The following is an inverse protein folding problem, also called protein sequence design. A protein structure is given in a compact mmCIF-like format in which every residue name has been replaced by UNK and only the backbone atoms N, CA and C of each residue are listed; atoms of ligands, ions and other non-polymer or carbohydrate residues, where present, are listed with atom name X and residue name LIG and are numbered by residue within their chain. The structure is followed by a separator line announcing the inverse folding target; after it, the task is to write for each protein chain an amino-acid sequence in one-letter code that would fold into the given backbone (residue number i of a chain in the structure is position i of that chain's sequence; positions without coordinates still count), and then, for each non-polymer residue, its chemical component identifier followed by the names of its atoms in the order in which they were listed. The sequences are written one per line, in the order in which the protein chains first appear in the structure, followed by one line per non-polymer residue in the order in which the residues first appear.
data_IF_898355724575
#
_entry.id   IF_898355724575
#
_cell.length_a   1.000
_cell.length_b   1.000
_cell.length_c   1.000
_cell.angle_alpha   90.00
_cell.angle_beta   90.00
_cell.angle_gamma   90.00
#
_symmetry.space_group_name_H-M   'P 1'
#
loop_
_entity.id
_entity.type
_entity.pdbx_description
1 polymer ?
#
# COMPACT_ATOMS: atom_id res chain seq x y z
N UNK A 1 9.98 16.32 2.49
CA UNK A 1 9.08 17.04 1.49
C UNK A 1 7.73 16.12 1.58
N UNK A 2 6.57 16.82 1.80
CA UNK A 2 5.28 16.03 1.65
C UNK A 2 4.54 16.45 0.95
N UNK A 3 3.50 15.25 0.18
CA UNK A 3 2.42 15.64 -1.15
C UNK A 3 0.96 15.61 -0.31
N UNK A 4 0.48 16.80 -0.39
CA UNK A 4 -0.83 17.05 0.19
C UNK A 4 -1.73 17.11 -1.08
N UNK A 5 -2.98 16.14 -0.36
CA UNK A 5 -4.11 16.10 -1.61
C UNK A 5 -5.39 16.72 -0.73
N UNK A 6 -6.04 17.48 -1.49
CA UNK A 6 -7.43 17.77 -0.58
C UNK A 6 -8.50 17.29 -1.57
N UNK A 7 -9.20 16.82 -1.12
CA UNK A 7 -10.47 16.22 -1.20
C UNK A 7 -11.96 16.85 -0.08
N UNK A 8 -12.57 17.99 -1.45
CA UNK A 8 -13.27 19.32 -1.09
C UNK A 8 -14.77 18.31 -0.68
N UNK A 9 -15.39 17.45 -1.01
CA UNK A 9 -16.74 16.80 -0.32
C UNK A 9 -16.42 16.08 0.64
N UNK A 10 -15.40 15.68 0.91
CA UNK A 10 -14.92 14.91 2.57
C UNK A 10 -14.17 15.61 3.04
N UNK A 11 -14.24 17.29 2.85
CA UNK A 11 -13.65 18.31 3.93
C UNK A 11 -12.37 17.81 4.34
N UNK A 12 -11.19 16.94 4.13
CA UNK A 12 -9.67 16.24 4.14
C UNK A 12 -8.90 16.67 3.53
N UNK A 13 -8.04 17.34 4.28
CA UNK A 13 -6.41 17.50 3.92
C UNK A 13 -5.52 16.18 4.43
N UNK A 14 -5.34 15.86 3.08
CA UNK A 14 -3.77 14.38 3.36
C UNK A 14 -2.80 14.54 3.12
N UNK A 15 -1.74 14.47 3.76
CA UNK A 15 -0.61 14.42 3.35
C UNK A 15 0.00 13.34 3.62
N UNK A 16 0.74 12.77 2.61
CA UNK A 16 1.88 11.58 2.56
C UNK A 16 3.18 12.06 2.12
N UNK A 17 4.62 11.67 3.11
CA UNK A 17 5.91 11.96 2.23
C UNK A 17 6.17 11.51 1.47
N UNK A 18 7.09 12.30 0.43
CA UNK A 18 7.84 11.80 -0.54
C UNK A 18 9.04 11.13 -0.15
N UNK A 19 8.99 10.10 -0.18
CA UNK A 19 9.63 8.97 0.30
C UNK A 19 11.47 8.41 -0.83
N UNK A 20 10.88 8.75 -2.21
CA UNK A 20 11.61 8.55 -3.31
C UNK A 20 12.94 9.58 -3.12
N UNK A 21 11.73 11.12 -3.17
CA UNK A 21 12.52 12.39 -2.95
C UNK A 21 13.48 12.29 -1.16
N UNK A 22 12.70 11.83 -0.22
CA UNK A 22 13.63 11.98 0.96
C UNK A 22 14.70 11.31 1.05
N UNK A 23 14.70 10.14 0.15
CA UNK A 23 15.72 9.28 0.55
C UNK A 23 16.92 9.55 -0.47
N UNK A 24 16.61 9.45 -1.15
CA UNK A 24 17.65 9.67 -2.73
C UNK A 24 18.24 11.57 -2.24
N UNK A 25 18.06 12.39 -2.27
CA UNK A 25 18.08 13.55 -1.49
C UNK A 25 18.98 12.90 -0.42
N UNK A 26 18.87 12.53 0.37
CA UNK A 26 19.96 12.09 1.95
C UNK A 26 21.33 11.54 1.20
N UNK A 27 21.05 10.73 -0.18
CA UNK A 27 22.40 10.11 -0.23
C UNK A 27 23.66 11.01 -0.07
N UNK A 28 23.32 12.34 -1.12
CA UNK A 28 24.44 13.70 -0.85
C UNK A 28 25.05 13.72 0.18
N UNK A 29 24.16 13.73 1.08
CA UNK A 29 25.01 13.62 2.81
C UNK A 29 26.20 12.73 3.09
N UNK A 30 26.60 11.51 2.56
CA UNK A 30 27.27 10.28 2.46
C UNK A 30 28.98 11.14 2.08
N UNK A 31 29.76 11.22 2.98
CA UNK A 31 31.16 11.32 2.53
C UNK A 31 31.58 10.78 1.25
N UNK A 32 32.55 11.52 0.95
CA UNK A 32 33.41 10.43 0.07
C UNK A 32 34.09 9.59 1.05
N UNK A 33 34.35 8.16 0.29
CA UNK A 33 35.03 7.24 1.17
C UNK A 33 34.31 6.69 2.25
N UNK A 34 32.70 6.89 2.15
CA UNK A 34 31.92 6.53 3.11
C UNK A 34 30.58 5.84 2.48
N UNK A 35 29.69 5.02 2.68
CA UNK A 35 28.94 3.96 2.33
C UNK A 35 28.03 4.22 3.48
N UNK A 36 26.58 4.01 3.36
CA UNK A 36 25.97 3.05 4.26
C UNK A 36 24.91 2.36 3.44
N UNK A 37 24.01 1.38 4.53
CA UNK A 37 23.46 0.56 3.93
C UNK A 37 21.75 0.62 4.14
N UNK A 38 21.42 -0.49 3.29
CA UNK A 38 19.94 -0.04 2.99
C UNK A 38 19.25 -0.37 4.46
N UNK A 39 19.79 -0.87 5.83
CA UNK A 39 19.02 -1.46 6.98
C UNK A 39 18.95 0.16 7.98
N UNK A 40 20.53 1.00 7.82
CA UNK A 40 20.46 2.14 8.28
C UNK A 40 19.95 3.31 7.64
N UNK A 41 19.31 3.28 6.55
CA UNK A 41 18.29 4.54 5.61
C UNK A 41 17.24 3.64 6.75
N UNK A 42 16.90 3.06 6.33
CA UNK A 42 15.57 2.45 6.89
C UNK A 42 15.16 2.76 8.55
N UNK A 43 16.35 2.73 9.36
CA UNK A 43 16.08 3.25 10.86
C UNK A 43 16.36 4.64 10.74
N UNK A 44 16.54 5.26 10.06
CA UNK A 44 16.76 6.65 9.82
C UNK A 44 15.26 7.11 9.77
N UNK A 45 14.74 6.29 8.85
CA UNK A 45 13.70 6.50 8.45
C UNK A 45 12.14 6.93 9.63
N UNK A 46 12.91 5.98 10.51
CA UNK A 46 12.27 5.68 11.74
C UNK A 46 11.49 3.80 11.64
N UNK A 47 11.68 3.11 10.47
CA UNK A 47 11.11 1.63 10.93
C UNK A 47 12.17 1.25 9.77
N UNK A 48 13.16 0.00 10.34
CA UNK A 48 13.84 -0.99 9.58
C UNK A 48 12.90 -1.68 8.88
N UNK A 49 11.67 -2.02 9.14
CA UNK A 49 11.18 -3.04 8.11
C UNK A 49 11.13 -1.87 6.56
N UNK A 50 11.56 -1.02 6.33
CA UNK A 50 11.31 -0.33 4.92
C UNK A 50 12.73 -0.28 4.53
N UNK A 51 13.72 -0.95 4.85
CA UNK A 51 14.75 -1.35 4.25
C UNK A 51 14.72 -2.05 2.74
N UNK A 52 13.77 -3.22 2.73
CA UNK A 52 12.92 -3.26 1.16
C UNK A 52 12.91 -2.32 0.42
N UNK A 53 12.05 -1.10 0.87
CA UNK A 53 11.72 -0.43 0.06
C UNK A 53 12.45 0.82 -0.50
N UNK A 54 13.62 1.06 0.61
CA UNK A 54 15.12 1.78 0.25
C UNK A 54 15.44 1.18 -0.69
N UNK A 55 15.82 -0.49 -0.83
CA UNK A 55 16.40 -0.91 -1.92
C UNK A 55 15.51 -1.15 -3.30
N UNK A 56 14.25 -0.84 -3.60
CA UNK A 56 13.75 -0.27 -4.58
C UNK A 56 13.69 1.10 -5.12
N UNK A 57 13.55 1.72 -4.22
CA UNK A 57 14.22 3.43 -4.50
C UNK A 57 15.50 3.15 -5.39
N UNK A 58 16.36 2.90 -4.67
CA UNK A 58 17.75 2.80 -5.32
C UNK A 58 17.53 2.24 -6.87
N UNK A 59 16.86 0.75 -6.68
CA UNK A 59 16.81 0.41 -7.95
C UNK A 59 16.07 0.98 -9.22
N UNK A 60 14.87 1.79 -8.70
CA UNK A 60 14.34 2.89 -9.55
C UNK A 60 15.13 4.02 -9.47
N UNK A 61 16.21 4.10 -9.36
CA UNK A 61 16.62 5.80 -9.13
C UNK A 61 17.01 6.03 -10.85
N UNK A 62 16.70 7.45 -11.12
CA UNK A 62 16.71 7.77 -12.37
C UNK A 62 17.43 8.44 -13.12
N UNK A 63 18.40 9.15 -11.52
CA UNK A 63 19.58 9.94 -11.81
C UNK A 63 20.71 9.42 -10.62
N UNK A 64 21.25 8.59 -10.96
CA UNK A 64 22.26 7.63 -10.52
C UNK A 64 23.54 8.75 -10.17
N UNK A 65 23.69 10.27 -11.14
CA UNK A 65 24.95 10.90 -11.22
C UNK A 65 24.43 11.78 -10.43
N UNK A 66 23.40 12.02 -10.16
CA UNK A 66 22.80 13.48 -9.04
C UNK A 66 22.71 12.66 -7.48
N UNK A 67 22.46 11.61 -7.23
CA UNK A 67 21.64 10.71 -6.58
C UNK A 67 22.81 9.77 -6.00
N UNK A 68 23.62 9.21 -5.33
CA UNK A 68 24.83 8.50 -5.65
C UNK A 68 24.26 6.74 -4.76
N UNK A 69 23.34 5.78 -5.29
CA UNK A 69 22.89 5.43 -4.98
C UNK A 69 23.93 4.01 -5.30
N UNK A 70 24.80 4.60 -5.67
CA UNK A 70 26.04 3.14 -5.61
C UNK A 70 27.09 2.84 -4.04
N UNK A 71 26.72 4.31 -3.44
CA UNK A 71 27.08 4.42 -1.63
C UNK A 71 26.12 3.40 -0.77
N UNK A 72 24.80 2.56 -1.01
CA UNK A 72 24.07 2.18 -0.39
C UNK A 72 24.10 0.62 -0.71
N UNK A 73 24.99 0.36 0.14
CA UNK A 73 24.83 -1.83 0.08
C UNK A 73 24.38 -2.28 1.34
N UNK A 74 24.93 -3.78 1.18
CA UNK A 74 24.07 -4.30 1.91
C UNK A 74 24.53 -4.53 3.79
N UNK A 75 24.38 -4.88 4.60
CA UNK A 75 24.85 -4.85 6.19
C UNK A 75 25.98 -6.03 6.44
N UNK A 76 25.94 -6.83 5.78
CA UNK A 76 26.84 -7.95 5.50
C UNK A 76 28.13 -7.44 4.71
N UNK A 77 28.18 -6.00 3.94
CA UNK A 77 29.30 -5.61 3.50
C UNK A 77 29.08 -5.98 1.86
N UNK A 78 28.25 -7.00 1.15
CA UNK A 78 28.11 -7.00 -0.10
C UNK A 78 27.44 -5.96 -0.78
N UNK A 79 27.90 -5.41 -1.45
CA UNK A 79 27.77 -4.16 -2.76
C UNK A 79 26.41 -4.20 -3.41
N UNK A 80 25.81 -5.05 -3.78
CA UNK A 80 24.44 -5.27 -3.68
C UNK A 80 24.25 -4.95 -5.59
N UNK A 81 23.46 -5.07 -5.70
CA UNK A 81 23.09 -4.49 -7.40
C UNK A 81 22.76 -2.94 -7.30
N UNK A 82 22.82 -2.61 -8.95
CA UNK A 82 23.24 -1.35 -9.46
C UNK A 82 22.34 -1.07 -10.93
N UNK A 83 21.74 -0.14 -11.07
CA UNK A 83 20.82 0.12 -11.79
C UNK A 83 21.40 0.78 -13.33
N UNK A 84 22.96 0.95 -13.12
CA UNK A 84 24.03 1.35 -14.57
C UNK A 84 24.50 0.13 -14.41
N UNK A 85 24.50 -1.27 -13.51
CA UNK A 85 25.51 -2.68 -13.40
C UNK A 85 26.36 -2.67 -13.02
N UNK A 86 26.32 -3.82 -11.62
CA UNK A 86 27.33 -4.15 -10.89
C UNK A 86 28.53 -3.65 -10.82
N UNK A 87 29.32 -3.76 -11.89
CA UNK A 87 30.98 -3.19 -12.33
C UNK A 87 31.12 -1.98 -12.71
N UNK A 88 30.02 -1.42 -12.89
CA UNK A 88 30.27 0.40 -12.52
C UNK A 88 30.18 0.62 -11.09
N UNK A 89 29.69 0.24 -10.23
CA UNK A 89 29.29 0.02 -8.77
C UNK A 89 30.73 0.12 -8.70
N UNK A 90 31.16 -0.91 -8.42
CA UNK A 90 32.17 -1.71 -7.97
C UNK A 90 33.59 -0.47 -8.36
N UNK A 91 33.63 -0.20 -9.42
CA UNK A 91 34.36 1.16 -10.15
C UNK A 91 34.02 2.59 -9.73
N UNK A 92 33.48 2.94 -9.17
CA UNK A 92 33.15 3.92 -8.56
C UNK A 92 33.23 4.07 -6.81
N UNK A 93 32.71 2.70 -6.16
CA UNK A 93 33.28 2.68 -5.21
C UNK A 93 34.74 2.42 -4.74
N UNK A 94 35.50 1.64 -5.40
CA UNK A 94 36.96 1.97 -5.99
C UNK A 94 37.54 3.35 -5.54
N UNK A 95 37.00 4.03 -7.00
CA UNK A 95 37.09 5.48 -6.54
C UNK A 95 37.48 6.34 -5.74
N UNK A 96 36.62 5.75 -4.97
CA UNK A 96 36.39 6.62 -3.82
C UNK A 96 37.54 6.02 -2.60
N UNK A 97 38.81 5.07 -3.06
CA UNK A 97 39.16 4.71 -1.59
C UNK A 97 38.61 3.34 -1.39
N UNK A 98 37.25 2.86 -1.30
CA UNK A 98 36.70 1.52 -0.63
C UNK A 98 37.27 0.46 -1.33
N UNK A 99 38.07 -0.66 -0.33
CA UNK A 99 38.56 -1.82 -1.16
C UNK A 99 37.43 -2.67 -0.76
N UNK A 100 37.25 -3.57 -1.98
CA UNK A 100 36.29 -4.63 -2.19
C UNK A 100 36.96 -5.96 -2.71
N UNK A 101 36.61 -6.73 -1.81
CA UNK A 101 37.07 -8.46 -1.61
C UNK A 101 35.57 -9.32 -2.20
N UNK A 102 35.76 -10.06 -3.08
CA UNK A 102 34.77 -10.94 -3.50
C UNK A 102 33.15 -10.09 -3.31
N UNK A 103 33.33 -9.50 -4.00
CA UNK A 103 31.89 -8.87 -4.21
C UNK A 103 31.80 -7.92 -2.38
N UNK A 104 32.23 -8.03 -1.61
CA UNK A 104 32.08 -7.03 -0.25
C UNK A 104 33.12 -5.95 0.05
N UNK A 105 32.56 -4.99 0.89
CA UNK A 105 33.39 -3.99 1.08
C UNK A 105 34.31 -5.04 2.70
N UNK A 106 35.79 -4.32 2.46
CA UNK A 106 35.98 -4.62 3.84
C UNK A 106 36.29 -3.54 4.70
N UNK A 107 36.42 -3.95 5.62
CA UNK A 107 36.06 -3.25 7.22
C UNK A 107 34.77 -2.33 7.07
N UNK A 108 33.96 -2.62 6.42
CA UNK A 108 32.37 -1.85 6.61
C UNK A 108 32.25 -0.96 7.96
N UNK A 109 32.52 -1.78 9.06
CA UNK A 109 32.03 -1.03 10.20
C UNK A 109 33.00 0.03 10.26
N UNK A 110 33.98 0.34 9.17
CA UNK A 110 34.94 2.15 9.69
C UNK A 110 34.31 2.99 8.92
N UNK A 111 33.65 2.30 7.57
CA UNK A 111 33.22 3.34 6.50
C UNK A 111 31.58 3.59 6.63
N UNK A 112 30.81 3.14 7.55
CA UNK A 112 29.63 3.21 7.56
C UNK A 112 29.14 4.28 7.95
N UNK A 113 28.20 5.04 6.80
CA UNK A 113 27.23 5.67 8.02
C UNK A 113 26.40 5.14 8.53
N UNK A 114 26.08 5.16 9.78
CA UNK A 114 24.79 5.30 10.66
C UNK A 114 24.13 6.05 10.10
N UNK A 115 22.52 6.08 10.72
CA UNK A 115 21.38 6.53 10.76
C UNK A 115 21.42 7.37 11.32
N UNK A 116 22.09 6.98 12.42
CA UNK A 116 21.75 9.04 13.29
C UNK A 116 22.65 9.83 13.51
N UNK A 117 23.85 9.20 11.71
CA UNK A 117 24.56 10.39 11.01
C UNK A 117 23.49 11.17 9.83
N UNK A 118 22.88 9.95 9.47
CA UNK A 118 22.17 10.14 7.83
C UNK A 118 21.09 11.70 8.29
N UNK A 119 21.07 12.57 7.30
CA UNK A 119 20.13 13.47 7.22
C UNK A 119 18.76 13.25 6.56
N UNK A 120 18.39 11.88 7.60
CA UNK A 120 16.92 11.46 6.95
C UNK A 120 15.98 12.14 8.03
N UNK A 121 14.86 12.85 7.89
CA UNK A 121 13.82 12.78 9.02
C UNK A 121 13.14 11.43 9.23
N UNK A 122 12.65 11.59 10.72
CA UNK A 122 12.12 9.76 10.91
C UNK A 122 10.25 9.87 10.51
N UNK A 123 9.93 10.11 8.86
CA UNK A 123 8.95 10.01 8.69
C UNK A 123 7.93 8.78 8.87
N UNK A 124 8.60 7.65 8.89
CA UNK A 124 7.67 6.63 9.41
C UNK A 124 7.52 6.34 10.97
N UNK A 125 8.02 6.68 11.58
CA UNK A 125 8.03 6.92 12.59
C UNK A 125 6.78 7.92 13.26
N UNK A 126 6.56 9.21 12.13
CA UNK A 126 5.41 9.90 12.59
C UNK A 126 4.36 9.20 11.95
N UNK A 127 4.09 8.49 10.70
CA UNK A 127 3.73 7.67 10.45
C UNK A 127 3.05 6.98 11.13
N UNK A 128 3.60 6.26 12.08
CA UNK A 128 3.41 5.41 13.40
C UNK A 128 2.32 5.66 14.02
N UNK A 129 2.82 6.57 14.80
CA UNK A 129 1.95 7.61 15.63
C UNK A 129 0.73 8.19 15.25
N UNK A 130 0.62 8.33 13.80
CA UNK A 130 -0.38 9.15 13.18
C UNK A 130 -1.05 7.52 13.18
N UNK A 131 -1.30 6.59 12.87
CA UNK A 131 -2.19 5.19 12.64
C UNK A 131 -2.23 4.83 13.92
N UNK A 132 -1.36 5.37 15.30
CA UNK A 132 -2.12 5.05 16.55
C UNK A 132 -2.63 5.52 16.73
N UNK A 133 -2.98 7.21 16.80
CA UNK A 133 -3.69 8.39 17.34
C UNK A 133 -5.15 8.04 16.50
N UNK A 134 -5.16 7.74 15.13
CA UNK A 134 -6.30 7.73 14.47
C UNK A 134 -6.87 6.27 14.96
N UNK A 135 -6.52 5.28 15.37
CA UNK A 135 -6.29 3.99 15.58
C UNK A 135 -7.16 4.07 16.97
N UNK A 136 -7.14 4.81 18.31
CA UNK A 136 -7.78 5.15 19.02
C UNK A 136 -9.20 6.08 18.67
N UNK A 137 -9.48 6.51 17.58
CA UNK A 137 -10.30 6.91 16.57
C UNK A 137 -11.55 5.89 16.21
N UNK A 138 -10.86 4.36 16.05
CA UNK A 138 -11.75 3.57 15.89
C UNK A 138 -13.11 3.03 16.64
N UNK A 139 -14.39 3.73 16.05
CA UNK A 139 -15.59 3.18 16.72
C UNK A 139 -15.71 1.57 16.24
N UNK A 140 -16.36 0.85 17.12
CA UNK A 140 -16.57 -0.38 16.79
C UNK A 140 -18.22 -0.59 17.41
N UNK A 141 -18.80 0.32 17.41
CA UNK A 141 -20.12 0.16 17.78
C UNK A 141 -20.62 -0.46 16.84
N UNK A 142 -21.71 -1.16 17.21
CA UNK A 142 -23.15 -1.40 15.46
C UNK A 142 -23.25 -0.69 14.26
N UNK A 143 -23.11 -1.25 12.91
CA UNK A 143 -23.88 -0.76 12.31
C UNK A 143 -25.47 -1.19 12.32
N UNK A 144 -25.93 -0.08 12.40
CA UNK A 144 -27.55 -0.26 12.94
C UNK A 144 -28.24 -0.26 11.44
N UNK A 145 -28.55 -1.50 10.57
CA UNK A 145 -29.35 -1.96 9.80
C UNK A 145 -28.95 -3.18 8.83
N UNK A 146 -29.57 -3.05 7.54
CA UNK A 146 -28.59 -3.87 6.37
C UNK A 146 -28.62 -2.70 5.61
N UNK A 147 -27.10 -2.77 5.12
CA UNK A 147 -26.69 -1.71 4.06
C UNK A 147 -27.31 -1.84 2.71
N UNK A 148 -27.90 -1.38 2.33
CA UNK A 148 -28.64 -0.77 0.88
C UNK A 148 -27.49 -0.72 0.07
N UNK A 149 -26.75 1.02 -0.14
CA UNK A 149 -25.42 1.05 -0.46
C UNK A 149 -24.32 1.06 -0.18
N UNK A 150 -23.51 0.22 -1.19
CA UNK A 150 -22.36 -0.29 -0.44
C UNK A 150 -21.24 0.27 -1.45
N UNK A 151 -20.25 1.06 -1.09
CA UNK A 151 -19.09 1.47 -1.99
C UNK A 151 -18.11 0.34 -2.25
N UNK A 152 -17.79 -0.17 -2.99
CA UNK A 152 -16.59 -1.48 -2.81
C UNK A 152 -15.17 -0.46 -3.55
N UNK A 153 -14.11 -1.00 -2.72
CA UNK A 153 -12.94 -0.34 -3.19
C UNK A 153 -11.73 -1.46 -3.74
N UNK A 154 -11.19 -1.33 -4.91
CA UNK A 154 -10.22 -2.27 -5.30
C UNK A 154 -9.15 -1.40 -5.82
N UNK A 155 -7.86 -1.89 -5.43
CA UNK A 155 -6.70 -1.03 -5.92
C UNK A 155 -5.60 -2.09 -6.42
N UNK A 156 -5.06 -1.12 -7.14
CA UNK A 156 -3.81 -1.77 -8.41
C UNK A 156 -3.10 -0.76 -8.64
N UNK A 157 -1.73 -1.65 -8.99
CA UNK A 157 -0.49 -0.30 -9.35
C UNK A 157 -0.19 -0.93 -11.02
N UNK A 158 0.85 0.14 -11.34
CA UNK A 158 1.35 -0.04 -12.63
C UNK A 158 2.85 0.11 -12.14
N UNK A 159 4.41 -0.89 -11.83
CA UNK A 159 5.40 -0.61 -11.63
C UNK A 159 6.28 0.17 -12.85
N UNK A 160 7.02 1.49 -12.62
CA UNK A 160 7.55 2.20 -13.26
C UNK A 160 7.95 3.04 -13.63
N UNK A 161 9.00 3.97 -13.52
CA UNK A 161 9.26 5.29 -13.06
C UNK A 161 8.37 6.45 -13.66
N UNK A 162 7.47 6.97 -13.36
CA UNK A 162 6.60 6.91 -11.52
C UNK A 162 5.89 5.46 -11.61
N UNK A 163 6.10 4.88 -10.59
CA UNK A 163 4.88 3.98 -10.13
C UNK A 163 3.32 4.85 -9.58
N UNK A 164 2.36 4.34 -10.45
CA UNK A 164 1.32 4.40 -10.65
C UNK A 164 0.81 3.67 -9.41
N UNK A 165 -0.64 4.32 -8.93
CA UNK A 165 -1.91 3.87 -7.98
C UNK A 165 -3.17 4.17 -8.89
N UNK A 166 -3.96 3.12 -9.05
CA UNK A 166 -5.24 2.80 -9.55
C UNK A 166 -6.52 2.10 -8.73
N UNK A 167 -7.01 3.18 -8.38
CA UNK A 167 -8.25 3.00 -7.40
C UNK A 167 -9.86 3.03 -8.22
N UNK A 168 -10.07 1.64 -7.70
CA UNK A 168 -11.34 1.30 -8.87
C UNK A 168 -12.65 1.57 -7.40
N UNK A 169 -13.70 2.48 -7.40
CA UNK A 169 -14.60 2.95 -6.19
C UNK A 169 -15.82 2.08 -7.18
N UNK A 170 -16.91 1.40 -6.62
CA UNK A 170 -18.27 0.96 -7.12
C UNK A 170 -19.09 0.86 -6.33
N UNK A 171 -20.34 1.72 -6.26
CA UNK A 171 -21.74 1.86 -5.67
C UNK A 171 -22.29 0.88 -6.19
N UNK A 172 -22.87 -0.12 -5.42
CA UNK A 172 -23.94 -0.62 -5.34
C UNK A 172 -25.05 -0.49 -4.97
N UNK A 173 -26.17 -0.48 -4.79
CA UNK A 173 -27.58 -1.11 -4.78
C UNK A 173 -27.77 -2.52 -4.15
N UNK A 174 -27.59 -2.90 -3.07
CA UNK A 174 -27.86 -4.04 -3.23
C UNK A 174 -29.42 -4.80 -3.02
N UNK A 175 -30.30 -4.11 -2.62
CA UNK A 175 -31.92 -4.44 -2.74
C UNK A 175 -32.07 -4.88 -4.49
N UNK A 176 -31.46 -3.66 -5.56
CA UNK A 176 -31.80 -3.63 -6.83
C UNK A 176 -31.03 -4.08 -7.22
N UNK A 177 -29.40 -5.29 -6.73
CA UNK A 177 -28.87 -6.27 -7.21
C UNK A 177 -27.86 -5.47 -8.30
N UNK A 178 -27.85 -3.71 -8.61
CA UNK A 178 -26.94 -3.72 -9.65
C UNK A 178 -25.74 -2.29 -9.42
N UNK A 179 -25.01 -2.31 -10.11
CA UNK A 179 -24.26 -1.16 -10.01
C UNK A 179 -24.79 -0.31 -10.35
N UNK A 180 -24.62 1.66 -9.48
CA UNK A 180 -24.87 2.43 -9.70
C UNK A 180 -23.99 3.59 -10.30
N UNK A 181 -22.93 3.00 -9.68
CA UNK A 181 -22.06 4.10 -10.42
C UNK A 181 -20.43 3.91 -10.47
N UNK A 182 -19.73 4.16 -10.99
CA UNK A 182 -18.36 3.40 -10.82
C UNK A 182 -17.04 4.58 -10.89
N UNK A 183 -16.16 4.66 -10.58
CA UNK A 183 -15.45 5.58 -10.76
C UNK A 183 -13.94 4.90 -10.76
N UNK A 184 -12.81 5.93 -11.39
CA UNK A 184 -11.36 5.26 -11.40
C UNK A 184 -10.96 6.62 -10.71
N UNK A 185 -9.60 6.25 -10.27
CA UNK A 185 -8.10 7.31 -10.03
C UNK A 185 -7.30 6.85 -10.47
N UNK A 186 -6.79 7.68 -10.76
CA UNK A 186 -4.89 7.48 -11.22
C UNK A 186 -4.15 8.50 -10.63
N UNK A 187 -2.95 8.09 -10.06
CA UNK A 187 -2.19 9.26 -8.87
C UNK A 187 -0.58 8.30 -8.72
N UNK A 188 0.22 9.59 -9.35
CA UNK A 188 1.65 9.04 -9.08
C UNK A 188 1.69 8.18 -7.55
N UNK A 189 2.73 7.67 -7.19
CA UNK A 189 3.08 6.82 -6.25
C UNK A 189 4.55 7.26 -5.30
N UNK A 190 3.95 8.07 -4.08
CA UNK A 190 5.52 8.38 -3.42
C UNK A 190 6.13 7.79 -2.49
N UNK A 191 5.07 6.51 -2.38
CA UNK A 191 5.81 5.79 -0.90
C UNK A 191 5.32 4.65 -1.57
N UNK A 192 6.71 3.47 -2.04
CA UNK A 192 6.64 2.30 -2.11
C UNK A 192 5.88 1.58 -1.23
N UNK A 193 6.33 0.36 -1.47
CA UNK A 193 5.29 -0.80 -0.71
C UNK A 193 6.27 -1.47 0.84
N UNK A 194 5.65 -0.60 1.92
CA UNK A 194 6.15 -1.30 3.11
C UNK A 194 5.52 -1.50 3.89
N UNK A 195 5.62 -2.67 4.62
CA UNK A 195 4.45 -3.77 5.48
C UNK A 195 4.44 -3.05 6.21
N UNK A 196 2.65 -3.29 6.67
CA UNK A 196 1.53 -2.22 7.62
C UNK A 196 1.94 -0.71 7.27
N UNK A 197 1.89 0.07 6.12
CA UNK A 197 1.86 1.20 5.67
C UNK A 197 1.38 1.14 4.45
N UNK A 198 0.55 -0.09 3.93
CA UNK A 198 0.14 0.17 2.67
C UNK A 198 -1.37 0.89 2.70
N UNK A 199 -2.09 1.63 3.45
CA UNK A 199 -3.10 2.56 3.60
C UNK A 199 -1.99 3.97 3.27
N UNK A 200 -1.01 4.58 3.60
CA UNK A 200 -0.50 5.54 3.29
C UNK A 200 -0.72 5.57 1.61
N UNK A 201 0.44 4.50 0.91
CA UNK A 201 0.49 4.78 -0.80
C UNK A 201 -0.87 4.21 -1.30
N UNK A 202 -1.99 4.06 -0.74
CA UNK A 202 -3.15 3.40 -0.97
C UNK A 202 -4.31 4.53 -1.35
N UNK A 203 -4.37 5.35 -0.16
CA UNK A 203 -5.32 6.19 0.62
C UNK A 203 -5.85 7.84 -0.79
N UNK A 204 -4.53 7.87 -1.34
CA UNK A 204 -4.88 8.99 -2.41
C UNK A 204 -5.94 8.70 -3.44
N UNK A 205 -5.50 7.63 -4.12
CA UNK A 205 -6.13 7.00 -4.86
C UNK A 205 -7.50 6.93 -4.39
N UNK A 206 -7.76 5.90 -3.57
CA UNK A 206 -8.59 5.54 -2.93
C UNK A 206 -9.95 6.87 -2.53
N UNK A 207 -9.50 8.07 -1.95
CA UNK A 207 -10.14 9.11 -1.53
C UNK A 207 -10.55 9.53 -2.82
N UNK A 208 -9.79 9.79 -3.71
CA UNK A 208 -10.29 10.71 -4.81
C UNK A 208 -11.38 9.75 -6.07
N UNK A 209 -11.06 8.62 -5.55
CA UNK A 209 -12.49 7.51 -6.65
C UNK A 209 -13.49 7.17 -5.73
N UNK A 210 -13.59 6.76 -4.15
CA UNK A 210 -14.54 7.65 -3.62
C UNK A 210 -15.10 9.12 -3.33
N UNK A 211 -14.64 10.00 -3.53
CA UNK A 211 -15.20 11.45 -3.79
C UNK A 211 -16.04 12.02 -5.08
N UNK A 212 -15.20 10.97 -6.04
CA UNK A 212 -16.36 11.08 -7.43
C UNK A 212 -17.57 10.27 -7.33
N UNK A 213 -17.54 8.67 -6.36
CA UNK A 213 -19.28 7.86 -6.04
C UNK A 213 -19.85 8.93 -5.14
N UNK A 214 -19.59 9.82 -4.32
CA UNK A 214 -19.93 10.64 -3.38
C UNK A 214 -20.72 11.71 -4.35
N UNK A 215 -20.40 12.32 -5.46
CA UNK A 215 -21.17 13.41 -6.28
C UNK A 215 -22.72 12.42 -6.95
N UNK A 216 -23.00 10.94 -6.86
CA UNK A 216 -23.57 10.91 -6.91
C UNK A 216 -24.78 9.66 -5.81
N UNK A 217 -24.22 9.51 -4.72
CA UNK A 217 -25.19 8.60 -3.42
C UNK A 217 -23.66 9.06 -2.25
N UNK A 218 -24.38 9.26 -1.39
CA UNK A 218 -23.53 8.92 0.21
C UNK A 218 -23.97 7.33 0.50
N UNK A 219 -22.35 6.21 0.50
CA UNK A 219 -22.97 4.92 0.77
C UNK A 219 -23.28 5.02 1.97
N UNK A 220 -24.09 3.86 2.37
CA UNK A 220 -24.15 3.34 4.14
C UNK A 220 -22.97 2.19 4.43
N UNK A 221 -22.17 1.77 3.66
CA UNK A 221 -20.89 1.14 4.05
C UNK A 221 -19.90 1.37 3.17
N UNK A 222 -18.52 1.19 3.38
CA UNK A 222 -17.41 1.30 2.56
C UNK A 222 -16.86 0.02 2.96
N UNK A 223 -16.39 -0.89 1.72
CA UNK A 223 -15.90 -2.43 1.95
C UNK A 223 -14.78 -2.13 0.93
N UNK A 224 -13.56 -2.27 1.44
CA UNK A 224 -12.20 -2.48 1.17
C UNK A 224 -11.71 -3.89 0.91
N UNK A 225 -10.93 -4.00 -0.19
CA UNK A 225 -10.18 -4.98 -0.60
C UNK A 225 -8.71 -4.62 0.52
N UNK A 226 -8.38 -5.14 1.43
CA UNK A 226 -7.64 -4.63 2.65
C UNK A 226 -8.04 -4.76 3.80
N UNK A 227 -7.62 -4.41 5.06
CA UNK A 227 -7.63 -5.02 6.70
C UNK A 227 -8.51 -3.77 6.78
N UNK A 228 -9.61 -4.28 8.12
CA UNK A 228 -9.85 -3.35 8.87
C UNK A 228 -8.98 -3.41 9.95
N UNK A 229 -9.52 -3.42 11.14
CA UNK A 229 -8.53 -4.15 12.25
C UNK A 229 -7.67 -5.24 12.37
N UNK A 230 -7.97 -5.89 11.85
CA UNK A 230 -7.10 -6.97 11.55
C UNK A 230 -5.12 -6.63 10.73
N UNK A 231 -5.01 -5.55 11.71
CA UNK A 231 -3.57 -5.29 11.40
C UNK A 231 -2.58 -5.00 12.78
N UNK A 232 -1.45 -5.37 12.37
CA UNK A 232 -0.13 -4.96 13.46
C UNK A 232 -0.71 -4.12 14.75
N UNK A 233 -1.22 -3.05 14.33
CA UNK A 233 -1.54 -1.56 15.48
C UNK A 233 -3.00 -1.73 15.45
N UNK A 234 -3.74 -2.62 14.57
CA UNK A 234 -5.62 -2.66 15.12
C UNK A 234 -5.62 -1.43 14.00
N UNK A 235 -4.84 -1.52 12.80
CA UNK A 235 -5.80 0.15 11.99
C UNK A 235 -4.97 0.07 10.38
N UNK A 236 -5.94 -0.98 9.67
CA UNK A 236 -5.49 -1.29 8.04
C UNK A 236 -6.27 0.05 7.29
N UNK A 237 -6.49 -0.64 6.20
CA UNK A 237 -6.40 0.50 5.59
C UNK A 237 -8.22 0.96 5.18
N UNK A 238 -9.11 0.02 5.86
CA UNK A 238 -10.46 0.08 5.89
C UNK A 238 -10.60 0.87 7.45
N UNK A 239 -10.02 0.54 8.21
CA UNK A 239 -10.23 1.26 9.48
C UNK A 239 -9.35 2.53 9.09
N UNK A 240 -8.82 3.30 8.37
CA UNK A 240 -8.09 4.10 8.02
C UNK A 240 -9.05 5.55 6.96
N UNK A 241 -9.87 4.63 6.23
CA UNK A 241 -10.54 5.16 5.08
C UNK A 241 -11.52 5.36 6.22
N UNK A 242 -12.74 4.46 6.77
CA UNK A 242 -13.64 5.06 7.70
C UNK A 242 -13.54 5.89 8.66
N UNK A 243 -12.34 5.92 9.52
CA UNK A 243 -12.21 7.37 10.51
C UNK A 243 -11.79 8.10 9.52
N UNK A 244 -11.52 8.38 8.39
CA UNK A 244 -11.08 9.99 8.32
C UNK A 244 -12.10 10.46 7.46
N UNK A 245 -13.41 9.39 6.69
CA UNK A 245 -14.16 9.69 6.10
C UNK A 245 -15.70 9.68 7.48
N UNK A 246 -15.82 9.33 7.97
CA UNK A 246 -16.15 9.25 9.31
C UNK A 246 -17.82 8.62 8.77
N UNK A 247 -17.58 7.49 7.48
CA UNK A 247 -18.25 6.68 6.89
C UNK A 247 -17.94 4.96 7.32
N UNK A 248 -18.96 4.20 7.71
CA UNK A 248 -18.98 2.57 8.21
C UNK A 248 -17.88 1.99 7.24
N UNK A 249 -17.38 0.64 7.71
CA UNK A 249 -16.72 0.56 6.48
C UNK A 249 -15.94 -0.75 7.25
N UNK A 250 -15.81 -1.76 6.30
CA UNK A 250 -15.19 -3.07 6.60
C UNK A 250 -13.72 -3.42 5.52
N UNK A 251 -13.30 -4.05 6.28
CA UNK A 251 -11.68 -4.90 5.48
C UNK A 251 -12.57 -6.02 4.65
N UNK A 252 -12.35 -6.61 3.60
CA UNK A 252 -12.24 -7.82 3.16
C UNK A 252 -10.89 -7.82 1.99
N UNK A 253 -10.29 -9.17 2.89
CA UNK A 253 -9.18 -9.13 2.40
C UNK A 253 -8.89 -10.76 1.77
N UNK A 254 -8.06 -10.95 1.06
CA UNK A 254 -7.84 -12.39 0.24
C UNK A 254 -6.88 -13.63 1.31
N UNK A 255 -6.29 -12.63 2.46
CA UNK A 255 -5.09 -13.73 3.06
C UNK A 255 -5.07 -13.19 4.75
N UNK A 256 -4.79 -13.88 5.54
CA UNK A 256 -4.33 -13.45 6.75
C UNK A 256 -3.22 -12.39 7.30
N UNK A 257 -3.08 -11.03 7.60
CA UNK A 257 -2.15 -10.69 7.83
C UNK A 257 -1.58 -10.59 8.98
N UNK A 258 -2.37 -10.94 9.93
CA UNK A 258 -1.70 -11.28 11.64
C UNK A 258 -3.36 -11.74 12.27
N UNK A 259 -2.57 -12.62 13.24
CA UNK A 259 -3.71 -13.02 13.54
C UNK A 259 -3.95 -14.57 13.37
N UNK A 260 -4.74 -15.48 14.16
CA UNK A 260 -5.02 -17.04 13.74
C UNK A 260 -6.48 -17.38 13.94
N UNK A 261 -6.78 -18.46 13.23
CA UNK A 261 -7.79 -18.68 12.70
C UNK A 261 -8.23 -19.67 14.11
N UNK A 262 -9.28 -19.74 14.96
CA UNK A 262 -9.55 -20.45 16.39
C UNK A 262 -11.11 -20.69 16.46
N UNK A 263 -11.16 -22.25 16.98
CA UNK A 263 -12.48 -22.70 17.25
C UNK A 263 -13.28 -23.22 16.06
N UNK A 264 -14.40 -23.94 16.41
CA UNK A 264 -14.99 -24.42 15.42
C UNK A 264 -15.30 -23.25 14.42
N UNK A 265 -15.34 -24.44 13.10
CA UNK A 265 -16.25 -23.95 11.74
C UNK A 265 -17.30 -23.31 12.06
N UNK A 266 -18.42 -22.61 11.63
CA UNK A 266 -20.26 -22.48 12.10
C UNK A 266 -20.63 -22.51 10.54
N UNK A 267 -21.47 -22.49 10.32
CA UNK A 267 -21.96 -22.76 8.91
C UNK A 267 -23.49 -21.65 8.61
N UNK A 268 -23.21 -20.65 7.28
CA UNK A 268 -24.19 -19.72 6.97
C UNK A 268 -25.07 -20.17 5.80
N UNK A 269 -25.74 -20.89 5.41
CA UNK A 269 -26.08 -21.35 4.08
C UNK A 269 -25.15 -22.46 3.77
N UNK A 270 -24.25 -21.76 2.42
CA UNK A 270 -23.40 -22.26 1.58
C UNK A 270 -22.12 -21.72 1.96
N UNK A 271 -21.97 -20.87 2.79
CA UNK A 271 -20.55 -20.42 3.44
C UNK A 271 -20.81 -21.32 4.48
N UNK A 272 -19.02 -21.22 5.44
CA UNK A 272 -18.14 -21.18 6.54
C UNK A 272 -17.82 -20.12 7.20
N UNK A 273 -17.80 -20.09 8.56
CA UNK A 273 -17.07 -19.03 8.98
C UNK A 273 -16.04 -19.48 10.09
N UNK A 274 -15.43 -18.61 10.47
CA UNK A 274 -14.11 -19.14 11.92
C UNK A 274 -13.87 -18.01 12.12
N UNK A 275 -13.81 -17.39 13.60
CA UNK A 275 -13.63 -16.35 14.62
C UNK A 275 -11.88 -16.53 14.31
N UNK A 276 -11.33 -15.17 13.78
CA UNK A 276 -9.49 -14.70 14.30
C UNK A 276 -9.18 -14.28 15.31
N UNK A 277 -8.57 -14.56 15.97
CA UNK A 277 -7.73 -14.14 17.15
C UNK A 277 -6.64 -13.54 16.86
N UNK A 278 -6.24 -12.05 17.42
CA UNK A 278 -5.87 -11.05 17.72
C UNK A 278 -5.44 -11.05 19.32
N UNK A 279 -3.95 -11.60 19.60
CA UNK A 279 -3.77 -11.53 21.06
C UNK A 279 -4.63 -11.71 21.98
N UNK A 280 -5.93 -12.55 22.07
CA UNK A 280 -6.80 -12.97 22.72
C UNK A 280 -8.33 -12.06 22.54
N UNK A 281 -8.43 -11.29 21.39
CA UNK A 281 -9.08 -11.08 20.92
C UNK A 281 -9.82 -11.16 20.02
N UNK A 282 -11.39 -11.33 19.59
CA UNK A 282 -11.72 -11.77 18.23
C UNK A 282 -11.72 -10.34 17.57
N UNK A 283 -10.90 -10.33 16.13
CA UNK A 283 -10.76 -8.69 15.40
C UNK A 283 -11.32 -9.07 13.93
N UNK A 284 -12.08 -10.29 13.63
CA UNK A 284 -12.22 -10.73 12.40
C UNK A 284 -12.82 -12.18 12.21
N UNK A 285 -13.23 -12.65 11.20
CA UNK A 285 -13.61 -13.75 10.77
C UNK A 285 -12.72 -14.13 9.45
N UNK A 286 -12.58 -15.33 9.42
CA UNK A 286 -12.52 -16.13 8.06
C UNK A 286 -13.88 -17.00 7.77
N UNK A 287 -13.94 -15.97 6.01
CA UNK A 287 -15.41 -16.22 5.48
C UNK A 287 -15.22 -17.80 4.24
N UNK A 288 -15.67 -18.39 3.83
CA UNK A 288 -15.43 -19.28 2.82
C UNK A 288 -16.68 -19.61 2.01
N UNK A 289 -16.41 -20.33 0.77
CA UNK A 289 -17.29 -20.78 0.03
C UNK A 289 -16.56 -22.38 -0.96
N UNK A 290 -16.74 -23.07 -0.58
CA UNK A 290 -15.96 -24.46 -1.42
C UNK A 290 -14.24 -23.70 -0.58
N UNK A 291 -13.36 -24.02 -1.93
CA UNK A 291 -12.10 -23.78 -1.59
C UNK A 291 -11.87 -22.25 -1.41
N UNK A 292 -12.72 -21.38 -1.39
CA UNK A 292 -12.60 -19.76 -1.62
C UNK A 292 -12.47 -19.62 -0.35
N UNK A 293 -11.46 -18.14 0.05
CA UNK A 293 -11.56 -17.77 1.43
C UNK A 293 -11.82 -16.46 1.63
N UNK A 294 -12.22 -15.37 2.25
CA UNK A 294 -11.63 -14.13 2.22
C UNK A 294 -11.56 -13.83 4.08
N UNK A 295 -11.20 -12.78 4.29
CA UNK A 295 -10.80 -12.72 5.81
C UNK A 295 -11.66 -11.23 5.83
N UNK A 296 -12.42 -11.16 7.03
CA UNK A 296 -13.01 -9.96 7.28
C UNK A 296 -13.11 -9.38 8.30
N UNK A 297 -12.82 -8.33 8.31
CA UNK A 297 -12.44 -7.63 9.99
C UNK A 297 -13.38 -6.37 9.71
N UNK A 298 -13.41 -5.70 11.07
CA UNK A 298 -14.55 -3.90 10.96
C UNK A 298 -13.23 -2.77 10.63
N UNK A 299 -13.81 -1.79 10.23
CA UNK A 299 -12.91 -0.90 9.73
C UNK A 299 -13.08 0.28 10.89
N UNK A 300 -14.66 1.03 11.02
CA UNK A 300 -14.60 1.63 11.79
C UNK A 300 -16.51 1.90 11.64
N UNK A 301 -16.99 2.35 12.87
CA UNK A 301 -18.33 2.55 12.94
C UNK A 301 -19.41 1.12 12.51
N UNK A 302 -18.35 0.22 12.49
CA UNK A 302 -18.73 -1.95 12.38
C UNK A 302 -18.25 -2.47 14.06
N UNK A 303 -19.25 -2.94 13.98
CA UNK A 303 -18.68 -3.98 15.27
C UNK A 303 -18.00 -5.02 14.44
N UNK A 304 -17.24 -6.37 14.96
CA UNK A 304 -16.93 -7.59 14.25
C UNK A 304 -17.88 -8.21 13.86
N UNK A 305 -18.70 -8.61 14.75
CA UNK A 305 -19.70 -9.15 14.41
C UNK A 305 -20.60 -8.67 13.18
N UNK A 306 -21.22 -7.51 13.47
CA UNK A 306 -21.58 -6.80 12.18
C UNK A 306 -20.91 -7.05 10.71
N UNK A 307 -19.66 -6.71 10.86
CA UNK A 307 -18.68 -6.72 9.73
C UNK A 307 -18.91 -8.47 9.03
N UNK A 308 -19.07 -9.63 10.06
CA UNK A 308 -19.61 -10.79 9.47
C UNK A 308 -20.25 -10.98 8.66
N UNK A 309 -21.70 -10.44 9.97
CA UNK A 309 -22.64 -10.52 9.04
C UNK A 309 -23.24 -9.70 7.55
N UNK A 310 -22.34 -8.38 7.56
CA UNK A 310 -22.63 -7.90 6.72
C UNK A 310 -21.88 -8.82 5.11
N UNK A 311 -20.93 -9.12 5.52
CA UNK A 311 -20.05 -10.56 4.88
C UNK A 311 -20.64 -11.49 4.06
N UNK A 312 -21.43 -12.21 5.15
CA UNK A 312 -22.50 -13.44 4.70
C UNK A 312 -23.72 -12.54 4.22
N UNK A 313 -24.32 -11.73 3.90
CA UNK A 313 -25.00 -11.40 3.06
C UNK A 313 -25.14 -10.99 1.64
N UNK A 314 -23.80 -10.25 1.26
CA UNK A 314 -23.02 -10.19 0.48
C UNK A 314 -23.42 -11.48 -0.62
N UNK A 315 -23.62 -11.23 -1.83
CA UNK A 315 -23.94 -12.28 -3.03
C UNK A 315 -22.75 -12.81 -3.26
N UNK A 316 -22.13 -14.04 -3.19
CA UNK A 316 -21.51 -15.06 -4.05
C UNK A 316 -21.39 -16.24 -5.07
N UNK A 317 -21.61 -15.18 -6.31
CA UNK A 317 -22.10 -16.07 -7.38
C UNK A 317 -21.11 -17.01 -8.14
N UNK A 318 -22.20 -18.39 -8.10
CA UNK A 318 -20.93 -19.05 -8.75
C UNK A 318 -19.77 -19.36 -9.10
N UNK A 319 -18.50 -20.14 -9.09
CA UNK A 319 -17.14 -19.81 -9.24
C UNK A 319 -16.54 -18.86 -8.82
N UNK A 320 -17.19 -17.95 -8.30
CA UNK A 320 -16.35 -16.65 -7.67
C UNK A 320 -16.06 -16.62 -6.81
N UNK A 321 -14.58 -16.36 -6.54
CA UNK A 321 -13.57 -16.51 -4.92
C UNK A 321 -13.79 -15.00 -4.25
N UNK A 322 -14.60 -14.57 -4.29
CA UNK A 322 -14.91 -13.33 -3.74
C UNK A 322 -16.45 -12.89 -3.82
N UNK A 323 -17.04 -11.92 -2.56
CA UNK A 323 -18.65 -11.54 -3.32
C UNK A 323 -18.41 -10.63 -4.49
N UNK A 324 -19.44 -10.99 -5.01
CA UNK A 324 -19.78 -10.18 -6.15
C UNK A 324 -19.27 -8.50 -6.08
N UNK A 325 -19.93 -8.11 -4.93
CA UNK A 325 -19.61 -6.11 -5.03
C UNK A 325 -18.16 -5.74 -4.85
N UNK A 326 -17.00 -6.81 -4.51
CA UNK A 326 -15.86 -6.97 -4.59
C UNK A 326 -15.33 -6.94 -5.87
N UNK A 327 -15.76 -8.19 -6.19
CA UNK A 327 -14.96 -8.56 -8.12
C UNK A 327 -15.30 -7.44 -9.09
N UNK A 328 -16.54 -7.00 -9.10
CA UNK A 328 -16.77 -6.02 -10.37
C UNK A 328 -15.32 -4.67 -10.35
N UNK A 329 -15.05 -4.12 -8.73
CA UNK A 329 -13.72 -3.00 -8.86
C UNK A 329 -12.38 -3.72 -9.39
N UNK A 330 -12.63 -5.06 -8.74
CA UNK A 330 -11.27 -5.83 -9.23
C UNK A 330 -11.11 -6.01 -10.79
N UNK A 331 -12.03 -6.44 -11.56
CA UNK A 331 -12.10 -6.51 -13.21
C UNK A 331 -11.85 -5.05 -13.58
N UNK A 332 -12.61 -4.48 -13.30
CA UNK A 332 -12.36 -2.95 -13.79
C UNK A 332 -10.81 -2.53 -13.49
N UNK A 333 -10.82 -2.45 -12.51
CA UNK A 333 -8.95 -2.03 -12.14
C UNK A 333 -7.78 -2.79 -12.76
N UNK A 334 -8.64 -4.25 -13.13
CA UNK A 334 -7.42 -5.29 -14.06
C UNK A 334 -7.26 -5.27 -15.13
N UNK A 335 -8.36 -4.94 -15.88
CA UNK A 335 -8.58 -4.28 -17.38
C UNK A 335 -7.84 -3.12 -17.51
N UNK A 336 -8.44 -1.93 -16.53
CA UNK A 336 -7.48 -0.67 -16.88
C UNK A 336 -6.43 -0.53 -16.78
N UNK A 337 -5.57 -1.53 -15.56
CA UNK A 337 -4.23 -1.09 -15.96
C UNK A 337 -3.46 -1.98 -16.88
N UNK A 338 -4.13 -2.97 -17.38
CA UNK A 338 -3.75 -3.59 -18.96
C UNK A 338 -4.04 -2.76 -19.86
N UNK A 339 -5.25 -1.92 -19.73
CA UNK A 339 -5.06 -0.52 -20.99
C UNK A 339 -3.86 -0.10 -20.77
N UNK A 340 -3.95 0.50 -19.76
CA UNK A 340 -2.94 1.26 -19.71
C UNK A 340 -1.21 1.49 -19.86
N UNK A 341 -1.27 -0.48 -19.36
CA UNK A 341 0.45 -0.54 -19.71
C UNK A 341 0.80 -0.92 -21.47
N UNK A 342 -0.42 -0.91 -22.03
CA UNK A 342 -0.27 -1.15 -23.34
C UNK A 342 -0.33 0.43 -24.25
N UNK A 343 -1.03 1.16 -23.69
CA UNK A 343 -1.05 2.34 -24.12
C UNK A 343 0.39 3.56 -23.61
N UNK A 344 1.07 2.97 -22.32
CA UNK A 344 2.56 3.81 -22.11
C UNK A 344 3.35 2.52 -23.45
N UNK A 345 3.25 1.68 -23.58
CA UNK A 345 4.21 0.73 -24.23
C UNK A 345 4.02 1.45 -26.00
N UNK A 346 3.09 1.72 -26.35
CA UNK A 346 2.41 2.51 -27.74
C UNK A 346 3.36 3.87 -27.51
N UNK A 347 3.31 4.16 -26.21
CA UNK A 347 3.96 5.91 -26.73
C UNK A 347 5.13 5.96 -26.08
N UNK A 348 5.93 5.14 -25.34
CA UNK A 348 7.02 4.94 -25.75
C UNK A 348 8.18 3.90 -26.84
N UNK A 349 7.30 3.30 -27.60
CA UNK A 349 7.38 2.84 -28.96
C UNK A 349 7.52 4.04 -29.89
N UNK A 350 6.90 4.83 -30.36
CA UNK A 350 6.38 6.31 -30.98
C UNK A 350 7.72 7.11 -30.90
N UNK A 351 8.03 7.41 -29.71
CA UNK A 351 9.23 7.99 -28.64
C UNK A 351 10.47 7.88 -29.55
N UNK A 352 10.77 6.51 -29.47
CA UNK A 352 11.86 5.66 -30.22
C UNK A 352 12.26 6.21 -31.44
N UNK A 353 11.30 5.85 -32.29
CA UNK A 353 11.09 6.20 -33.92
C UNK A 353 11.39 8.09 -34.06
N UNK A 354 10.53 8.52 -33.36
CA UNK A 354 10.99 9.78 -33.70
C UNK A 354 12.29 10.65 -33.12
N UNK A 355 13.18 9.39 -32.50
CA UNK A 355 14.65 9.75 -32.28
C UNK A 355 15.29 9.45 -33.03
N UNK A 356 15.06 8.52 -33.73
CA UNK A 356 15.46 7.74 -35.69
C UNK A 356 15.25 8.80 -36.40
N UNK A 357 14.50 9.94 -36.35
CA UNK A 357 14.12 10.90 -37.45
C UNK A 357 15.20 11.96 -36.94
N UNK A 358 15.83 12.55 -36.04
CA UNK A 358 16.42 13.59 -35.41
C UNK A 358 18.13 13.50 -35.01
N UNK A 359 18.39 12.14 -35.84
CA UNK A 359 19.60 11.62 -35.77
C UNK A 359 20.20 11.45 -37.26
#
# INVERSE_FOLDING_TARGET
MWICYWFPRLSIVYEIPDLYAIVLKSLKSIPQGKVTTYGEIGKALGDKISARAVGYIMATNRWPDIYPCYKVVGSDGNIGGYSLGTDLKKRKLRKEGIRIVGGHIENLEEIVVMSKDLKIPPVLESLQRLQQYLGEKVDLSNFYGEPRYVVSLDLGYINGPPDISIATACLFDLEENKVLSLAISVVPIFMPYIPTYLAFRELPAALLALEKILDVRYPDIIAVDGQGILHPRKFGIASHIGVITNIPSIGIAKSILVGKVIGDWKKYGELKYAPIDLRGEICGYVVSKGKHKIIVSPGHRTSVDGALKIALSLEWRNNENEPYVMRIPHIVSTHFRKYLKNLWRLIRDKQTDLTSFIS
#
